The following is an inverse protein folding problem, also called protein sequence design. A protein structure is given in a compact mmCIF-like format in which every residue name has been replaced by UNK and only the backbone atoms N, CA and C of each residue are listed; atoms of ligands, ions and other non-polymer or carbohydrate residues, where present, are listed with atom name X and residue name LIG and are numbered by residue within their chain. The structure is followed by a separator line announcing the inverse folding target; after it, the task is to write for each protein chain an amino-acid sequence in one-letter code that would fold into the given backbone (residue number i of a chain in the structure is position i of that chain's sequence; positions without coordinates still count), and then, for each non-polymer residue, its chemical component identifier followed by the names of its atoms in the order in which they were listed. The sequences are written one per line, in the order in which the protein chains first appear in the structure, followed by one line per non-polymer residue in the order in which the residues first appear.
data_IF_807463027493
#
_entry.id   IF_807463027493
#
_cell.length_a   1.000
_cell.length_b   1.000
_cell.length_c   1.000
_cell.angle_alpha   90.00
_cell.angle_beta   90.00
_cell.angle_gamma   90.00
#
_symmetry.space_group_name_H-M   'P 1'
#
loop_
_entity.id
_entity.type
_entity.pdbx_description
1 polymer ?
#
# COMPACT_ATOMS: atom_id res chain seq x y z
N UNK A 1 -2.00 -43.49 -56.67
CA UNK A 1 -1.28 -42.26 -56.66
C UNK A 1 -1.45 -41.11 -56.17
N UNK A 2 -0.16 -40.66 -55.73
CA UNK A 2 -0.30 -39.94 -54.04
C UNK A 2 -1.25 -38.53 -54.33
N UNK A 3 -2.10 -38.45 -53.02
CA UNK A 3 -2.21 -37.04 -52.16
C UNK A 3 -1.62 -36.67 -51.62
N UNK A 4 -0.55 -35.84 -51.74
CA UNK A 4 0.22 -35.37 -50.54
C UNK A 4 -0.74 -34.28 -50.03
N UNK A 5 -1.36 -34.23 -48.51
CA UNK A 5 -1.58 -33.10 -47.80
C UNK A 5 -0.42 -32.57 -46.93
N UNK A 6 -0.36 -31.59 -47.50
CA UNK A 6 1.15 -30.39 -46.58
C UNK A 6 0.25 -29.56 -45.41
N UNK A 7 0.18 -30.16 -44.15
CA UNK A 7 -0.34 -29.68 -42.82
C UNK A 7 0.62 -28.36 -42.80
N UNK A 8 0.12 -27.29 -43.10
CA UNK A 8 0.78 -25.99 -42.87
C UNK A 8 0.25 -25.81 -41.50
N UNK A 9 1.09 -26.02 -40.42
CA UNK A 9 1.56 -25.16 -38.81
C UNK A 9 1.36 -24.00 -38.85
N UNK A 10 0.40 -23.35 -39.16
CA UNK A 10 -0.03 -22.00 -38.60
C UNK A 10 0.35 -21.83 -37.11
N UNK A 11 1.72 -21.64 -36.59
CA UNK A 11 2.09 -20.94 -35.46
C UNK A 11 1.43 -19.59 -35.18
N UNK A 12 0.37 -19.67 -34.61
CA UNK A 12 -0.09 -18.41 -34.02
C UNK A 12 0.65 -17.84 -32.68
N UNK A 13 2.09 -16.91 -33.84
CA UNK A 13 2.84 -16.18 -33.07
C UNK A 13 1.92 -15.10 -32.22
N UNK A 14 1.60 -15.10 -31.17
CA UNK A 14 0.81 -14.29 -30.74
C UNK A 14 2.05 -12.97 -30.07
N UNK A 15 1.84 -12.09 -30.66
CA UNK A 15 2.82 -10.96 -30.04
C UNK A 15 2.29 -10.31 -29.42
N UNK A 16 3.00 -10.96 -28.23
CA UNK A 16 2.82 -10.11 -26.75
C UNK A 16 3.43 -8.83 -27.12
N UNK A 17 2.56 -7.84 -27.20
CA UNK A 17 2.63 -6.44 -27.22
C UNK A 17 3.03 -6.40 -25.43
N UNK A 18 4.25 -6.01 -25.38
CA UNK A 18 4.44 -6.21 -23.91
C UNK A 18 4.33 -4.28 -23.82
N UNK A 19 2.86 -4.12 -23.11
CA UNK A 19 2.61 -2.86 -22.94
C UNK A 19 3.59 -2.10 -22.46
N UNK A 20 3.91 -0.72 -22.42
CA UNK A 20 4.65 -0.26 -21.58
C UNK A 20 4.28 0.06 -20.07
N UNK A 21 3.35 -0.42 -20.04
CA UNK A 21 2.72 -0.73 -18.30
C UNK A 21 3.81 -1.37 -17.17
N UNK A 22 3.41 -0.66 -15.77
CA UNK A 22 4.51 -1.27 -15.28
C UNK A 22 3.59 -2.55 -14.65
N UNK A 23 5.01 -3.48 -14.42
CA UNK A 23 4.55 -5.14 -14.13
C UNK A 23 3.58 -5.37 -13.06
N UNK A 24 2.72 -6.13 -13.18
CA UNK A 24 1.77 -6.48 -11.82
C UNK A 24 2.02 -6.90 -10.91
N UNK A 25 2.50 -7.04 -9.91
CA UNK A 25 2.94 -8.02 -8.80
C UNK A 25 2.00 -8.92 -8.55
N UNK A 26 0.43 -8.52 -8.27
CA UNK A 26 -0.72 -8.77 -8.14
C UNK A 26 -1.00 -10.57 -8.99
N UNK A 27 -0.10 -10.70 -9.86
CA UNK A 27 0.04 -11.76 -10.78
C UNK A 27 0.97 -12.89 -10.39
N UNK A 28 0.94 -14.17 -9.96
CA UNK A 28 2.18 -14.99 -9.40
C UNK A 28 3.41 -14.79 -10.12
N UNK A 29 2.71 -15.06 -11.56
CA UNK A 29 3.89 -15.44 -12.54
C UNK A 29 5.13 -14.28 -12.56
N UNK A 30 4.05 -12.77 -13.30
CA UNK A 30 4.96 -11.78 -12.71
C UNK A 30 5.56 -11.52 -11.35
N UNK A 31 5.62 -11.64 -10.28
CA UNK A 31 5.89 -11.79 -8.51
C UNK A 31 6.90 -12.89 -8.65
N UNK A 32 7.37 -14.14 -8.85
CA UNK A 32 7.85 -15.07 -9.25
C UNK A 32 9.52 -14.85 -10.09
N UNK A 33 8.95 -13.92 -11.41
CA UNK A 33 9.94 -12.93 -12.18
C UNK A 33 10.64 -12.32 -11.47
N UNK A 34 9.70 -11.48 -10.88
CA UNK A 34 10.21 -9.87 -10.21
C UNK A 34 11.51 -10.35 -8.75
N UNK A 35 11.19 -11.57 -8.08
CA UNK A 35 11.94 -12.02 -6.70
C UNK A 35 13.18 -12.73 -7.48
N UNK A 36 13.45 -13.48 -8.52
CA UNK A 36 14.29 -13.53 -9.72
C UNK A 36 15.57 -12.94 -10.08
N UNK A 37 14.88 -11.68 -10.32
CA UNK A 37 15.69 -10.65 -11.25
C UNK A 37 15.79 -9.35 -9.94
N UNK A 38 15.28 -9.53 -8.95
CA UNK A 38 15.18 -8.10 -7.86
C UNK A 38 16.48 -8.56 -6.97
N UNK A 39 17.61 -7.10 -7.02
CA UNK A 39 19.16 -7.08 -6.61
C UNK A 39 18.31 -6.95 -5.18
N UNK A 40 19.28 -6.62 -3.57
CA UNK A 40 18.81 -6.14 -2.86
C UNK A 40 18.58 -4.78 -2.56
N UNK A 41 17.49 -4.86 -2.00
CA UNK A 41 17.08 -3.26 -2.03
C UNK A 41 18.00 -2.10 -1.38
N UNK A 42 18.76 -2.99 -0.11
CA UNK A 42 19.88 -2.99 0.72
C UNK A 42 21.38 -2.50 -0.27
N UNK A 43 21.30 -2.58 -0.84
CA UNK A 43 22.67 -2.61 -2.20
C UNK A 43 22.37 -0.91 -3.04
N UNK A 44 21.03 -0.13 -2.75
CA UNK A 44 21.07 0.75 -3.30
C UNK A 44 21.01 1.47 -2.22
N UNK A 45 21.69 3.46 -2.63
CA UNK A 45 21.56 4.41 -1.72
C UNK A 45 20.59 5.09 -1.70
N UNK A 46 20.05 5.50 -0.88
CA UNK A 46 18.86 7.05 -0.67
C UNK A 46 19.95 8.23 -1.04
N UNK A 47 19.99 8.86 -1.89
CA UNK A 47 20.05 10.55 -2.41
C UNK A 47 19.69 11.15 -2.39
N UNK A 48 19.77 12.54 -1.80
CA UNK A 48 19.24 13.72 -2.55
C UNK A 48 19.67 14.11 -3.38
N UNK A 49 18.84 13.96 -4.54
CA UNK A 49 19.36 14.81 -6.09
C UNK A 49 18.20 15.89 -6.03
N UNK A 50 18.74 16.82 -7.66
CA UNK A 50 17.89 17.47 -8.06
C UNK A 50 17.28 18.63 -6.62
N UNK A 51 18.13 18.97 -5.48
CA UNK A 51 17.87 19.61 -4.87
C UNK A 51 16.86 19.35 -3.44
N UNK A 52 16.09 18.55 -4.19
CA UNK A 52 14.57 17.96 -3.24
C UNK A 52 14.59 16.96 -3.58
N UNK A 53 14.92 16.40 -4.28
CA UNK A 53 13.94 14.51 -4.56
C UNK A 53 14.84 13.29 -3.99
N UNK A 54 14.30 12.35 -3.31
CA UNK A 54 15.24 10.94 -2.58
C UNK A 54 15.15 10.16 -4.00
N UNK A 55 16.10 9.97 -4.22
CA UNK A 55 16.46 8.65 -5.33
C UNK A 55 16.91 7.58 -4.58
N UNK A 56 16.41 6.11 -5.36
CA UNK A 56 17.62 5.13 -5.00
C UNK A 56 18.51 5.39 -5.92
N UNK A 57 19.84 5.21 -5.54
CA UNK A 57 21.05 5.68 -6.69
C UNK A 57 21.86 3.88 -7.15
N UNK A 58 22.63 4.00 -7.51
CA UNK A 58 23.47 2.59 -8.09
C UNK A 58 24.62 2.52 -6.96
N UNK A 59 25.88 2.54 -7.26
CA UNK A 59 27.10 2.62 -6.95
C UNK A 59 27.64 3.53 -7.89
N UNK A 60 27.46 3.96 -9.09
CA UNK A 60 28.13 4.88 -9.74
C UNK A 60 26.67 6.37 -9.47
N UNK A 61 26.12 6.40 -8.81
CA UNK A 61 25.49 7.73 -8.38
C UNK A 61 23.95 7.61 -9.37
N UNK A 62 23.93 7.11 -10.18
CA UNK A 62 23.06 7.04 -10.97
C UNK A 62 21.67 6.31 -10.87
N UNK A 63 20.32 6.86 -11.05
CA UNK A 63 19.31 7.00 -10.50
C UNK A 63 18.89 5.06 -11.35
N UNK A 64 18.60 4.36 -10.02
CA UNK A 64 18.69 3.04 -10.70
C UNK A 64 16.64 2.89 -11.35
N UNK A 65 16.93 1.92 -11.79
CA UNK A 65 15.61 1.01 -12.68
C UNK A 65 15.65 -0.08 -12.55
N UNK A 66 14.92 -0.75 -12.09
CA UNK A 66 14.78 -2.67 -11.71
C UNK A 66 14.00 -2.82 -10.74
N UNK A 67 13.95 -4.05 -10.38
CA UNK A 67 13.15 -4.70 -9.34
C UNK A 67 14.51 -4.94 -8.31
N UNK A 68 13.69 -4.90 -6.94
CA UNK A 68 14.51 -4.68 -6.00
C UNK A 68 13.69 -5.46 -4.80
N UNK A 69 14.34 -6.22 -3.60
CA UNK A 69 13.74 -6.69 -2.41
C UNK A 69 14.43 -7.00 -1.26
N UNK A 70 13.84 -6.71 -0.99
CA UNK A 70 14.83 -7.09 0.97
C UNK A 70 14.67 -8.51 1.74
N UNK A 71 15.29 -8.86 2.20
CA UNK A 71 15.19 -10.05 3.08
C UNK A 71 15.70 -10.12 4.58
N UNK A 72 14.49 -10.50 5.32
CA UNK A 72 14.46 -10.72 6.85
C UNK A 72 15.24 -12.16 6.89
N UNK A 73 16.14 -12.41 7.84
CA UNK A 73 16.71 -13.90 8.14
C UNK A 73 16.80 -14.77 7.26
N UNK A 74 16.68 -14.31 5.72
CA UNK A 74 16.77 -15.11 4.13
C UNK A 74 15.14 -15.42 3.71
N UNK A 75 14.56 -14.70 4.59
CA UNK A 75 12.93 -14.99 3.88
C UNK A 75 12.08 -13.66 3.31
N UNK A 76 11.58 -13.17 2.12
CA UNK A 76 11.51 -12.35 1.09
C UNK A 76 10.47 -11.31 2.41
N UNK A 77 11.05 -10.34 2.41
CA UNK A 77 10.19 -9.03 3.59
C UNK A 77 9.45 -8.22 2.78
N UNK A 78 10.05 -7.60 1.44
CA UNK A 78 9.63 -6.33 0.30
C UNK A 78 9.88 -6.98 -0.89
N UNK A 79 9.33 -6.50 -1.37
CA UNK A 79 9.13 -6.76 -3.41
C UNK A 79 8.93 -5.33 -3.95
N UNK A 80 9.56 -5.03 -5.28
CA UNK A 80 8.93 -3.55 -5.84
C UNK A 80 9.43 -3.28 -6.42
N UNK A 81 9.32 -2.78 -7.80
CA UNK A 81 10.24 -1.77 -8.54
C UNK A 81 10.24 -0.53 -8.68
N UNK A 82 11.62 0.08 -8.62
CA UNK A 82 11.70 1.58 -8.94
C UNK A 82 12.22 1.71 -10.56
N UNK A 83 11.74 3.06 -10.77
CA UNK A 83 12.20 3.42 -12.08
C UNK A 83 12.47 5.08 -11.56
N UNK A 84 13.62 5.25 -12.67
CA UNK A 84 14.69 6.42 -12.16
C UNK A 84 14.74 7.11 -10.99
N UNK A 85 15.11 5.80 -10.14
CA UNK A 85 15.34 5.70 -8.64
C UNK A 85 14.06 6.50 -7.54
N UNK A 86 12.78 5.84 -8.36
CA UNK A 86 11.51 6.14 -7.46
C UNK A 86 10.77 5.06 -7.14
N UNK A 87 10.30 4.67 -6.55
CA UNK A 87 8.98 3.86 -6.47
C UNK A 87 8.17 3.53 -7.10
N UNK A 88 7.80 2.42 -8.22
CA UNK A 88 6.63 2.45 -9.29
C UNK A 88 6.04 1.15 -9.25
N UNK A 89 4.59 1.53 -9.54
CA UNK A 89 3.65 0.35 -9.16
C UNK A 89 3.31 -0.54 -8.28
N UNK A 90 2.89 -1.98 -8.20
CA UNK A 90 2.63 -2.58 -6.72
C UNK A 90 3.98 -2.80 -5.87
N UNK A 91 3.68 -2.15 -4.68
CA UNK A 91 5.19 -2.77 -3.92
C UNK A 91 4.26 -3.95 -2.77
N UNK A 92 4.96 -4.83 -2.46
CA UNK A 92 4.48 -5.89 -1.33
C UNK A 92 5.51 -5.98 -0.42
N UNK A 93 4.87 -6.15 0.81
CA UNK A 93 5.27 -6.43 1.70
C UNK A 93 4.73 -8.03 2.94
N UNK A 94 5.84 -8.87 3.10
CA UNK A 94 5.10 -9.50 3.45
C UNK A 94 5.66 -9.93 5.57
N UNK A 95 4.90 -10.37 5.93
CA UNK A 95 5.12 -10.39 7.92
C UNK A 95 6.03 -11.79 7.94
N UNK A 96 7.14 -11.99 8.83
CA UNK A 96 8.07 -13.19 9.30
C UNK A 96 7.69 -14.58 8.73
N UNK A 97 5.99 -14.60 9.57
CA UNK A 97 5.18 -16.03 9.18
C UNK A 97 5.27 -16.31 7.14
N UNK A 98 5.45 -15.28 6.42
CA UNK A 98 5.45 -15.49 5.23
C UNK A 98 4.00 -14.72 4.75
N UNK A 99 3.02 -14.38 5.75
CA UNK A 99 1.66 -14.10 5.02
C UNK A 99 2.40 -12.86 4.74
N UNK A 100 1.34 -12.40 3.91
CA UNK A 100 1.21 -10.84 2.67
C UNK A 100 0.60 -9.57 4.00
N UNK A 101 1.40 -8.98 4.05
CA UNK A 101 1.54 -7.63 4.88
C UNK A 101 0.71 -6.45 4.54
N UNK A 102 1.44 -5.96 3.38
CA UNK A 102 0.96 -4.84 2.76
C UNK A 102 0.82 -5.16 0.84
N UNK A 103 0.37 -4.29 0.19
CA UNK A 103 0.19 -4.14 -1.26
C UNK A 103 -0.53 -2.88 -1.54
N UNK A 104 0.54 -2.06 -2.00
CA UNK A 104 0.51 -0.43 -2.16
C UNK A 104 1.01 0.06 -3.20
N UNK A 105 0.18 0.59 -4.44
CA UNK A 105 0.68 1.26 -5.49
C UNK A 105 1.53 2.52 -5.72
N UNK A 106 2.33 2.35 -6.11
CA UNK A 106 3.21 3.48 -5.97
C UNK A 106 3.32 4.44 -7.68
N UNK A 107 3.61 5.84 -7.64
CA UNK A 107 3.89 6.62 -8.94
C UNK A 107 5.02 7.65 -8.13
N UNK A 108 5.84 7.72 -9.10
CA UNK A 108 6.64 8.99 -8.64
C UNK A 108 7.09 8.97 -7.25
N UNK A 109 7.45 7.52 -6.57
CA UNK A 109 7.32 7.63 -5.08
C UNK A 109 6.71 7.76 -4.70
N UNK A 110 4.86 8.40 -4.61
CA UNK A 110 3.81 8.63 -3.64
C UNK A 110 2.91 7.48 -4.35
N UNK A 111 2.32 7.19 -2.90
CA UNK A 111 1.36 6.38 -3.05
C UNK A 111 -0.07 6.75 -4.39
N UNK A 112 -0.43 5.83 -5.19
CA UNK A 112 -1.45 6.57 -6.11
C UNK A 112 -1.95 5.30 -6.02
N UNK A 113 -3.11 5.59 -6.73
CA UNK A 113 -3.99 4.08 -6.55
C UNK A 113 -4.34 3.20 -5.14
N UNK A 114 -4.44 1.55 -5.26
CA UNK A 114 -4.57 0.95 -4.45
C UNK A 114 -4.21 0.99 -2.98
N UNK A 115 -4.41 0.52 -2.05
CA UNK A 115 -3.51 0.49 -0.85
C UNK A 115 -4.37 -0.89 0.12
N UNK A 116 -3.21 -1.59 0.34
CA UNK A 116 -3.72 -3.04 1.38
C UNK A 116 -3.24 -3.07 2.09
N UNK A 117 -3.39 -3.83 3.58
CA UNK A 117 -2.59 -4.04 4.45
C UNK A 117 -3.62 -4.88 5.70
N UNK A 118 -2.38 -5.86 5.87
CA UNK A 118 -2.93 -7.15 6.41
C UNK A 118 -2.73 -7.44 7.84
N UNK A 119 -3.30 -8.02 8.73
CA UNK A 119 -2.93 -8.50 10.27
C UNK A 119 -2.35 -9.48 9.85
N UNK A 120 -1.36 -10.15 11.02
CA UNK A 120 -0.59 -11.44 11.18
C UNK A 120 -1.08 -12.46 11.08
N UNK A 121 -2.20 -12.22 10.97
CA UNK A 121 -3.69 -13.20 10.70
C UNK A 121 -4.20 -13.17 9.48
N UNK A 122 -4.10 -13.05 8.41
CA UNK A 122 -3.80 -12.93 7.00
C UNK A 122 -5.15 -12.01 6.94
N UNK A 123 -6.22 -11.44 8.11
CA UNK A 123 -7.29 -10.78 7.93
C UNK A 123 -6.81 -9.36 7.36
N UNK A 124 -7.89 -8.60 6.41
CA UNK A 124 -7.57 -7.41 6.41
C UNK A 124 -7.81 -6.69 7.24
N UNK A 125 -6.67 -5.69 7.33
CA UNK A 125 -6.25 -4.42 8.25
C UNK A 125 -7.20 -3.23 7.76
N UNK A 126 -6.44 -3.13 6.25
CA UNK A 126 -6.65 -1.79 5.53
C UNK A 126 -7.19 -2.04 4.07
N UNK A 127 -8.05 -1.09 3.78
CA UNK A 127 -8.23 -1.21 2.44
C UNK A 127 -8.79 0.42 2.19
N UNK A 128 -8.11 1.03 0.96
CA UNK A 128 -8.47 2.15 0.10
C UNK A 128 -7.45 2.68 -0.79
N UNK A 129 -7.78 4.10 -1.04
CA UNK A 129 -7.77 4.51 -2.68
C UNK A 129 -6.56 5.76 -1.71
N UNK A 130 -5.15 6.10 -2.60
CA UNK A 130 -4.59 6.97 -2.20
C UNK A 130 -4.47 7.59 -3.93
N UNK A 131 -3.91 8.96 -3.29
CA UNK A 131 -3.48 9.76 -4.58
C UNK A 131 -2.51 10.88 -4.26
N UNK A 132 -1.17 11.11 -4.55
CA UNK A 132 -0.32 11.82 -4.88
C UNK A 132 0.72 11.58 -3.37
N UNK A 133 0.10 10.76 -2.41
CA UNK A 133 0.74 10.53 -1.22
C UNK A 133 -0.98 10.76 -0.18
N UNK A 134 -1.71 11.13 -0.39
CA UNK A 134 -2.69 11.56 0.31
C UNK A 134 -3.65 10.22 0.11
N UNK A 135 -4.54 9.78 1.02
CA UNK A 135 -5.89 9.09 0.83
C UNK A 135 -7.51 9.81 -0.26
N UNK A 136 -7.72 9.47 -0.87
CA UNK A 136 -8.62 9.74 -1.40
C UNK A 136 -9.46 8.75 -2.22
N UNK A 137 -10.92 9.34 -1.42
CA UNK A 137 -12.08 8.38 -2.03
C UNK A 137 -12.19 7.56 0.00
N UNK A 138 -12.76 6.42 -0.11
CA UNK A 138 -13.44 5.59 0.84
C UNK A 138 -11.92 4.67 1.78
N UNK A 139 -12.04 4.78 2.60
CA UNK A 139 -10.85 4.22 3.53
C UNK A 139 -11.71 3.29 4.29
N UNK A 140 -10.99 1.97 4.65
CA UNK A 140 -11.96 1.18 6.13
C UNK A 140 -10.61 0.68 6.65
N UNK A 141 -10.91 0.75 8.09
CA UNK A 141 -9.89 0.14 8.86
C UNK A 141 -10.98 -1.31 9.74
N UNK A 142 -9.91 -2.49 9.94
CA UNK A 142 -10.76 -3.28 10.23
C UNK A 142 -9.66 -3.93 11.63
N UNK A 143 -10.57 -4.49 12.88
CA UNK A 143 -10.22 -5.27 14.23
C UNK A 143 -9.59 -6.77 13.93
N UNK A 144 -8.23 -6.98 13.82
CA UNK A 144 -8.17 -8.34 13.79
C UNK A 144 -9.03 -9.82 13.87
N UNK A 145 -9.99 -9.32 14.55
CA UNK A 145 -11.37 -10.33 14.49
C UNK A 145 -11.92 -10.27 12.81
N UNK A 146 -11.81 -9.29 12.16
CA UNK A 146 -12.25 -9.26 10.80
C UNK A 146 -13.60 -8.05 11.08
N UNK A 147 -13.94 -7.79 12.21
CA UNK A 147 -14.85 -6.42 12.42
C UNK A 147 -14.24 -5.01 11.58
N UNK A 148 -15.69 -4.52 11.08
CA UNK A 148 -15.35 -2.72 10.85
C UNK A 148 -15.05 -2.40 11.98
N UNK A 149 -13.63 -1.54 11.73
CA UNK A 149 -13.64 -0.66 12.72
C UNK A 149 -13.49 0.97 12.62
N UNK A 150 -13.24 1.33 11.24
CA UNK A 150 -13.52 2.51 10.77
C UNK A 150 -13.89 2.28 9.44
N UNK A 151 -14.55 2.96 9.24
CA UNK A 151 -15.03 3.56 7.71
C UNK A 151 -15.34 4.88 7.69
N UNK A 152 -14.22 5.54 6.52
CA UNK A 152 -13.75 7.22 6.42
C UNK A 152 -13.97 7.47 4.78
N UNK A 153 -14.44 8.41 4.44
CA UNK A 153 -14.43 9.40 3.11
C UNK A 153 -13.44 10.41 3.25
N UNK A 154 -12.81 10.76 2.09
CA UNK A 154 -11.36 11.77 2.10
C UNK A 154 -11.54 12.07 0.61
N UNK A 155 -11.34 13.12 0.68
CA UNK A 155 -10.85 13.98 -0.96
C UNK A 155 -9.38 14.43 -0.89
N UNK A 156 -8.44 13.69 -1.30
CA UNK A 156 -7.26 14.89 -1.52
C UNK A 156 -6.46 14.59 0.27
N UNK A 157 -6.59 14.13 0.86
CA UNK A 157 -5.98 14.05 2.03
C UNK A 157 -7.27 14.52 3.41
N UNK A 158 -8.05 15.43 2.89
CA UNK A 158 -9.09 15.79 3.70
C UNK A 158 -10.15 15.30 3.99
N UNK A 159 -10.41 14.82 5.26
CA UNK A 159 -11.73 14.07 5.74
C UNK A 159 -12.65 14.88 5.83
N UNK A 160 -14.07 14.04 5.10
CA UNK A 160 -15.73 14.12 4.47
C UNK A 160 -15.86 13.91 5.49
N UNK A 161 -15.94 12.62 5.90
CA UNK A 161 -16.84 11.87 7.35
C UNK A 161 -16.07 10.62 7.48
N UNK A 162 -16.41 10.65 8.97
CA UNK A 162 -15.84 9.10 9.52
C UNK A 162 -17.14 7.73 10.55
N UNK A 163 -17.06 7.02 10.26
CA UNK A 163 -18.25 6.47 11.10
C UNK A 163 -17.06 5.20 11.59
N UNK A 164 -17.09 5.33 13.42
CA UNK A 164 -16.48 4.53 14.36
C UNK A 164 -17.03 3.14 14.48
N UNK A 165 -16.64 1.94 14.91
CA UNK A 165 -17.62 0.77 15.65
C UNK A 165 -15.94 0.26 16.31
N UNK A 166 -17.33 -0.33 17.41
CA UNK A 166 -16.06 -1.22 18.42
C UNK A 166 -15.93 -2.58 17.94
N UNK A 167 -14.96 -3.14 18.13
CA UNK A 167 -14.70 -4.52 18.08
C UNK A 167 -15.67 -6.06 18.52
N UNK A 168 -17.08 -5.14 19.16
CA UNK A 168 -18.32 -6.18 19.10
C UNK A 168 -19.67 -5.62 18.21
N UNK A 169 -18.94 -4.85 17.15
CA UNK A 169 -19.72 -4.36 16.31
C UNK A 169 -20.80 -2.98 16.66
N UNK A 170 -20.48 -2.51 17.83
CA UNK A 170 -21.14 -1.19 18.22
C UNK A 170 -20.49 -0.13 17.83
N UNK A 171 -21.32 0.86 17.20
CA UNK A 171 -20.89 2.43 16.84
C UNK A 171 -20.78 3.23 17.46
N UNK A 172 -19.65 3.83 17.59
CA UNK A 172 -19.29 5.13 18.23
C UNK A 172 -19.60 6.26 18.31
N UNK A 173 -20.70 6.59 18.51
CA UNK A 173 -22.04 7.70 18.53
C UNK A 173 -21.07 9.04 18.54
N UNK A 174 -20.26 9.43 18.92
CA UNK A 174 -19.22 10.42 19.84
C UNK A 174 -18.38 10.57 18.79
N UNK A 175 -17.95 9.77 18.04
CA UNK A 175 -16.49 9.60 17.22
C UNK A 175 -17.12 9.71 15.72
N UNK A 176 -17.55 10.83 15.54
CA UNK A 176 -18.41 11.41 14.30
C UNK A 176 -18.07 12.57 13.53
N UNK A 177 -17.34 13.05 12.15
CA UNK A 177 -16.85 13.86 11.35
C UNK A 177 -18.40 14.20 9.92
N UNK A 178 -18.43 15.06 10.19
CA UNK A 178 -19.42 15.09 9.24
C UNK A 178 -19.10 16.44 8.32
N UNK A 179 -19.15 16.48 6.91
CA UNK A 179 -18.32 17.59 6.49
C UNK A 179 -17.40 18.10 6.49
N UNK A 180 -16.52 17.03 6.97
CA UNK A 180 -15.22 17.86 7.81
C UNK A 180 -15.13 18.35 8.71
N UNK A 181 -15.95 18.44 9.58
CA UNK A 181 -16.44 19.07 10.96
C UNK A 181 -16.88 18.03 12.45
N UNK A 182 -16.13 17.54 13.62
CA UNK A 182 -16.44 17.04 14.70
C UNK A 182 -15.22 16.57 14.92
N UNK A 183 -15.38 15.16 15.64
CA UNK A 183 -14.93 14.65 16.96
C UNK A 183 -14.36 13.08 15.95
N UNK A 184 -13.09 12.28 16.46
CA UNK A 184 -12.69 10.88 16.12
C UNK A 184 -11.95 10.81 17.04
N UNK A 185 -12.37 9.70 17.70
CA UNK A 185 -12.26 9.27 19.02
C UNK A 185 -11.39 7.78 18.79
N UNK A 186 -10.10 7.36 18.94
CA UNK A 186 -9.62 5.96 18.99
C UNK A 186 -9.36 5.52 19.79
N UNK A 187 -9.67 4.02 20.11
CA UNK A 187 -10.43 2.74 20.59
C UNK A 187 -9.21 1.94 20.91
N UNK A 188 -8.31 1.58 22.22
CA UNK A 188 -7.85 0.12 22.02
C UNK A 188 -8.49 -1.08 22.24
N UNK A 189 -8.38 -2.11 21.50
CA UNK A 189 -9.02 -3.21 21.26
C UNK A 189 -9.36 -3.82 22.91
N UNK A 190 -9.47 -3.27 23.96
CA UNK A 190 -10.56 -3.10 25.33
C UNK A 190 -11.50 -2.64 24.81
N UNK A 191 -11.91 -1.42 23.96
CA UNK A 191 -12.68 -0.28 24.50
C UNK A 191 -12.45 1.21 25.09
N UNK A 192 -10.89 0.80 25.58
CA UNK A 192 -10.47 2.43 26.18
C UNK A 192 -10.45 3.34 25.38
N UNK A 193 -10.39 4.92 25.71
CA UNK A 193 -10.02 5.33 24.90
C UNK A 193 -8.61 6.19 24.70
N UNK A 194 -8.16 5.84 23.24
CA UNK A 194 -6.42 6.29 23.23
C UNK A 194 -6.12 8.05 23.54
N UNK A 195 -6.82 8.54 22.33
CA UNK A 195 -7.11 9.78 21.53
C UNK A 195 -8.09 10.10 21.17
N UNK A 196 -8.54 11.57 21.29
CA UNK A 196 -9.63 12.24 20.61
C UNK A 196 -8.98 13.66 19.56
N UNK A 197 -9.38 13.21 18.64
CA UNK A 197 -9.08 14.28 17.35
C UNK A 197 -10.47 15.13 16.79
N UNK A 198 -10.42 16.62 17.17
CA UNK A 198 -10.86 17.43 16.76
C UNK A 198 -10.64 17.92 15.30
N UNK A 199 -11.43 17.79 13.99
CA UNK A 199 -11.83 18.34 12.67
C UNK A 199 -12.33 19.64 12.37
N UNK A 200 -11.66 20.28 11.72
CA UNK A 200 -12.90 21.45 11.59
C UNK A 200 -12.69 21.63 10.21
N UNK A 201 -13.16 21.80 8.64
CA UNK A 201 -13.28 22.12 7.47
C UNK A 201 -12.10 20.48 7.03
N UNK A 202 -12.04 19.69 7.48
CA UNK A 202 -11.42 17.89 7.24
C UNK A 202 -10.11 18.32 7.15
N UNK A 203 -9.41 19.33 8.12
CA UNK A 203 -8.36 19.26 9.04
C UNK A 203 -8.38 19.40 10.74
N UNK A 204 -7.19 18.22 10.61
CA UNK A 204 -7.14 18.03 12.44
C UNK A 204 -6.92 19.70 12.74
N UNK A 205 -7.70 20.10 13.92
CA UNK A 205 -7.31 21.25 14.52
C UNK A 205 -6.97 20.83 16.05
N UNK A 206 -6.60 19.96 16.77
CA UNK A 206 -6.42 19.33 18.01
C UNK A 206 -6.24 17.81 18.31
N UNK A 207 -5.17 17.57 18.86
CA UNK A 207 -5.73 15.61 19.36
C UNK A 207 -5.70 15.52 21.29
N UNK A 208 -6.28 15.23 22.24
CA UNK A 208 -6.25 15.10 23.38
C UNK A 208 -6.22 13.44 23.36
N UNK A 209 -5.24 13.55 24.25
CA UNK A 209 -5.18 12.15 24.75
C UNK A 209 -5.27 11.69 26.27
N UNK A 210 -6.07 10.70 26.08
CA UNK A 210 -6.55 10.16 27.61
C UNK A 210 -5.77 9.56 28.42
N UNK A 211 -4.88 8.45 28.21
CA UNK A 211 -4.31 7.91 28.73
C UNK A 211 -2.79 8.45 28.72
N UNK A 212 -2.03 8.88 28.65
CA UNK A 212 -1.23 9.45 29.07
C UNK A 212 -0.70 9.69 30.32
N UNK A 213 -0.10 9.03 31.47
CA UNK A 213 1.09 9.71 31.86
C UNK A 213 2.52 10.08 31.03
N UNK A 214 2.33 11.03 30.68
CA UNK A 214 3.69 11.53 30.04
C UNK A 214 5.09 10.83 30.61
N UNK A 215 6.03 10.27 29.35
CA UNK A 215 7.24 10.67 29.98
C UNK A 215 7.57 12.35 29.96
#
# INVERSE_FOLDING_TARGET
MHFFFLYFLIINFVIFLQGCGTPDLTQPDIQKKAHSEAIPLESLERKRMYEMIMLFVDSDDEPYTGWVKSETNGTLAKLGYVKKGQRQGIWMQWFANGMKQSEIEWENDRMSGSFHTWHPNGKIRVVGQTKDGEVDGTWEEYYANGQLEAHSQNKMGTLVKINVMRSNGEQCKNSKVVNGNGTFTDYDTDGTQIRNRTFKNGVEEKTTWFNRQTP
#
